data_IF_532819123583
#
_entry.id   IF_532819123583
#
_cell.length_a   1.000
_cell.length_b   1.000
_cell.length_c   1.000
_cell.angle_alpha   90.00
_cell.angle_beta   90.00
_cell.angle_gamma   90.00
#
_symmetry.space_group_name_H-M   'P 1'
#
loop_
_entity.id
_entity.type
_entity.pdbx_description
1 polymer ?
#
# COMPACT_ATOMS: atom_id res chain seq x y z
N UNK A 1 34.90 -58.54 -29.30
CA UNK A 1 33.54 -58.39 -28.28
C UNK A 1 33.08 -57.03 -27.59
N UNK A 2 32.28 -56.55 -27.20
CA UNK A 2 32.36 -55.05 -27.33
C UNK A 2 32.64 -53.79 -26.43
N UNK A 3 32.81 -52.54 -25.71
CA UNK A 3 32.34 -51.94 -25.06
C UNK A 3 33.37 -51.70 -23.64
N UNK A 4 33.49 -50.77 -22.97
CA UNK A 4 33.02 -49.12 -23.43
C UNK A 4 34.41 -48.33 -22.95
N UNK A 5 33.83 -47.06 -23.67
CA UNK A 5 34.52 -45.67 -23.26
C UNK A 5 33.27 -44.66 -22.57
N UNK A 6 33.39 -44.46 -21.44
CA UNK A 6 32.68 -43.96 -20.34
C UNK A 6 32.81 -42.80 -20.11
N UNK A 7 32.60 -41.47 -21.07
CA UNK A 7 32.81 -40.33 -20.83
C UNK A 7 31.76 -39.57 -19.76
N UNK A 8 32.23 -38.89 -18.93
CA UNK A 8 31.48 -38.40 -18.55
C UNK A 8 30.79 -36.90 -18.58
N UNK A 9 30.07 -36.92 -19.61
CA UNK A 9 29.51 -35.60 -19.80
C UNK A 9 28.66 -34.70 -19.16
N UNK A 10 29.08 -34.11 -18.11
CA UNK A 10 28.24 -33.17 -17.03
C UNK A 10 27.71 -31.98 -17.81
N UNK A 11 26.27 -31.96 -17.71
CA UNK A 11 25.42 -31.58 -18.15
C UNK A 11 25.91 -30.10 -18.25
N UNK A 12 25.81 -28.98 -19.35
CA UNK A 12 26.16 -27.89 -18.95
C UNK A 12 24.89 -26.76 -19.03
N UNK A 13 24.87 -26.44 -17.43
CA UNK A 13 24.07 -25.47 -17.17
C UNK A 13 23.98 -24.44 -18.47
N UNK A 14 22.49 -24.31 -18.58
CA UNK A 14 21.98 -22.98 -19.74
C UNK A 14 22.35 -21.86 -19.02
N UNK A 15 23.52 -21.13 -19.31
CA UNK A 15 23.86 -19.98 -18.38
C UNK A 15 22.99 -18.74 -19.34
N UNK A 16 21.88 -18.39 -18.69
CA UNK A 16 21.00 -17.64 -20.01
C UNK A 16 21.45 -15.79 -19.96
N UNK A 17 21.35 -15.65 -21.12
CA UNK A 17 22.15 -14.43 -22.00
C UNK A 17 21.63 -13.62 -21.56
N UNK A 18 22.19 -12.36 -20.70
CA UNK A 18 21.90 -11.42 -20.20
C UNK A 18 21.43 -10.36 -21.25
N UNK A 19 20.62 -10.44 -21.82
CA UNK A 19 20.48 -9.30 -23.02
C UNK A 19 19.57 -9.63 -23.89
N UNK A 20 18.07 -9.35 -22.92
CA UNK A 20 16.86 -9.99 -24.01
C UNK A 20 16.13 -8.22 -24.53
N UNK A 21 16.20 -8.13 -25.61
CA UNK A 21 15.11 -6.79 -25.76
C UNK A 21 13.93 -6.48 -25.41
N UNK A 22 13.99 -5.02 -24.80
CA UNK A 22 13.22 -4.50 -24.05
C UNK A 22 11.59 -5.15 -24.96
N UNK A 23 10.81 -5.67 -24.66
CA UNK A 23 9.56 -5.87 -24.64
C UNK A 23 8.60 -4.81 -24.03
N UNK A 24 7.66 -4.74 -24.96
CA UNK A 24 6.84 -3.55 -24.57
C UNK A 24 5.76 -4.15 -23.72
N UNK A 25 5.20 -3.80 -22.91
CA UNK A 25 3.93 -4.26 -21.75
C UNK A 25 2.85 -3.18 -21.53
N UNK A 26 1.63 -3.87 -21.31
CA UNK A 26 0.68 -3.11 -20.57
C UNK A 26 0.93 -2.49 -19.31
N UNK A 27 -0.13 -1.51 -19.24
CA UNK A 27 0.01 -0.25 -18.07
C UNK A 27 -1.22 -1.04 -17.49
N UNK A 28 -0.59 -2.29 -16.99
CA UNK A 28 -1.61 -2.65 -15.72
C UNK A 28 -0.74 -3.51 -14.91
N UNK A 29 -1.19 -3.88 -13.82
CA UNK A 29 -0.79 -4.38 -12.31
C UNK A 29 -0.13 -5.65 -13.06
N UNK A 30 1.09 -6.13 -12.41
CA UNK A 30 2.02 -7.83 -13.02
C UNK A 30 1.84 -8.66 -12.41
N UNK A 31 1.14 -9.60 -12.51
CA UNK A 31 0.38 -10.65 -11.92
C UNK A 31 1.52 -11.52 -11.29
N UNK A 32 2.80 -11.95 -12.56
CA UNK A 32 3.60 -12.71 -11.87
C UNK A 32 5.01 -11.43 -11.14
N UNK A 33 4.47 -12.24 -9.70
CA UNK A 33 5.64 -11.75 -8.63
C UNK A 33 7.21 -11.75 -8.91
N UNK A 34 7.67 -12.50 -9.66
CA UNK A 34 9.01 -12.23 -10.13
C UNK A 34 9.08 -10.99 -11.13
N UNK A 35 8.41 -11.02 -12.22
CA UNK A 35 8.94 -9.45 -12.99
C UNK A 35 7.92 -8.44 -12.16
N UNK A 36 6.83 -8.78 -11.53
CA UNK A 36 6.68 -7.38 -10.58
C UNK A 36 7.72 -6.96 -9.50
N UNK A 37 8.42 -7.59 -9.21
CA UNK A 37 9.99 -7.33 -7.90
C UNK A 37 10.87 -6.68 -8.89
N UNK A 38 10.98 -7.23 -10.28
CA UNK A 38 11.78 -6.96 -10.96
C UNK A 38 11.67 -5.37 -11.71
N UNK A 39 10.56 -5.55 -12.13
CA UNK A 39 9.82 -4.20 -12.50
C UNK A 39 9.81 -3.35 -11.41
N UNK A 40 9.47 -3.19 -10.58
CA UNK A 40 9.93 -2.48 -9.39
C UNK A 40 10.72 -1.86 -9.37
N UNK A 41 11.60 -2.51 -8.63
CA UNK A 41 12.86 -2.61 -8.57
C UNK A 41 13.82 -1.58 -10.20
N UNK A 42 13.47 -1.79 -11.26
CA UNK A 42 14.25 -1.29 -12.37
C UNK A 42 13.57 0.28 -12.21
N UNK A 43 11.71 0.48 -12.42
CA UNK A 43 10.78 1.64 -12.48
C UNK A 43 11.29 2.55 -11.40
N UNK A 44 11.75 1.93 -9.80
CA UNK A 44 11.52 2.54 -8.84
C UNK A 44 13.20 3.53 -9.05
N UNK A 45 14.36 2.88 -9.91
CA UNK A 45 15.64 3.50 -9.64
C UNK A 45 15.68 4.19 -11.06
N UNK A 46 14.91 4.43 -12.31
CA UNK A 46 14.67 4.98 -13.28
C UNK A 46 13.62 6.08 -12.70
N UNK A 47 12.68 6.04 -11.75
CA UNK A 47 11.75 7.32 -11.14
C UNK A 47 12.97 8.06 -10.90
N UNK A 48 13.60 7.58 -9.99
CA UNK A 48 14.42 8.25 -8.97
C UNK A 48 15.86 9.23 -9.45
N UNK A 49 16.28 8.46 -10.66
CA UNK A 49 17.27 8.92 -11.68
C UNK A 49 16.18 10.34 -12.48
N UNK A 50 15.04 10.32 -12.78
CA UNK A 50 14.32 11.40 -13.32
C UNK A 50 14.22 12.45 -12.41
N UNK A 51 13.52 12.00 -11.11
CA UNK A 51 13.83 13.24 -9.94
C UNK A 51 14.63 14.16 -9.95
N UNK A 52 16.32 13.46 -9.76
CA UNK A 52 17.49 14.31 -9.69
C UNK A 52 18.15 15.17 -10.99
N UNK A 53 17.28 14.65 -12.39
CA UNK A 53 17.52 15.22 -13.53
C UNK A 53 16.82 16.70 -13.73
N UNK A 54 15.09 16.13 -13.12
CA UNK A 54 13.99 17.41 -13.16
C UNK A 54 14.75 18.39 -11.95
N UNK A 55 14.99 18.45 -10.97
CA UNK A 55 15.19 18.91 -9.92
C UNK A 55 17.05 19.94 -10.70
N UNK A 56 17.76 19.02 -11.08
CA UNK A 56 18.97 19.51 -11.70
C UNK A 56 18.69 20.72 -12.32
N UNK A 57 17.63 20.53 -13.46
CA UNK A 57 17.53 21.01 -14.60
C UNK A 57 16.60 22.42 -14.50
N UNK A 58 15.79 22.56 -13.45
CA UNK A 58 14.97 23.23 -13.05
C UNK A 58 16.20 24.45 -12.67
N UNK A 59 15.62 25.52 -13.02
CA UNK A 59 16.39 27.04 -13.25
C UNK A 59 16.09 27.65 -12.06
N UNK A 60 14.98 27.48 -11.06
CA UNK A 60 14.68 27.58 -9.85
C UNK A 60 15.20 26.98 -8.63
N UNK A 61 15.49 25.64 -9.05
CA UNK A 61 16.20 24.83 -7.68
C UNK A 61 15.40 24.03 -6.92
N UNK A 62 14.23 23.23 -7.86
CA UNK A 62 13.18 22.69 -7.66
C UNK A 62 13.28 21.55 -6.34
N UNK A 63 12.77 21.52 -4.92
CA UNK A 63 12.69 20.68 -4.14
C UNK A 63 11.62 20.06 -4.33
N UNK A 64 12.23 18.62 -4.14
CA UNK A 64 10.91 17.31 -4.62
C UNK A 64 11.25 16.37 -4.23
N UNK A 65 9.93 15.36 -3.66
CA UNK A 65 10.38 13.85 -2.93
C UNK A 65 9.31 12.77 -3.41
N UNK A 66 9.71 11.44 -3.52
CA UNK A 66 9.26 10.14 -4.69
C UNK A 66 9.13 9.28 -3.21
N UNK A 67 7.97 9.14 -2.59
CA UNK A 67 7.68 7.30 -1.61
C UNK A 67 7.13 6.95 -2.65
N UNK A 68 7.79 5.90 -2.60
CA UNK A 68 7.27 4.18 -3.21
C UNK A 68 7.56 2.96 -2.31
N UNK A 69 6.12 2.21 -2.00
CA UNK A 69 5.79 1.40 -1.19
C UNK A 69 6.59 0.00 -2.21
N UNK A 70 7.26 -1.18 -1.16
CA UNK A 70 7.68 -1.90 -2.22
C UNK A 70 6.10 -3.21 -1.78
N UNK A 71 5.69 -3.72 -2.83
CA UNK A 71 4.59 -4.94 -2.98
C UNK A 71 5.24 -6.33 -2.47
N UNK A 72 6.46 -5.92 -2.23
CA UNK A 72 7.53 -7.44 -1.84
C UNK A 72 8.10 -7.62 -0.61
N UNK A 73 7.79 -6.58 0.51
CA UNK A 73 7.98 -6.46 1.83
C UNK A 73 7.59 -4.73 1.97
N UNK A 74 6.83 -4.98 3.44
CA UNK A 74 6.32 -3.59 3.90
C UNK A 74 7.46 -2.77 3.82
N UNK A 75 7.86 -2.12 3.52
CA UNK A 75 9.04 -0.57 3.58
C UNK A 75 8.54 -0.03 2.39
N UNK A 76 8.67 0.78 3.21
CA UNK A 76 8.34 2.49 2.08
C UNK A 76 10.40 2.56 1.42
N UNK A 77 10.50 3.08 0.31
CA UNK A 77 11.57 3.23 -0.34
C UNK A 77 11.43 4.94 -0.58
N UNK A 78 11.86 6.31 -0.31
CA UNK A 78 11.97 7.82 -0.44
C UNK A 78 12.97 7.85 -1.16
N UNK A 79 12.81 9.19 -2.02
CA UNK A 79 14.63 9.27 -2.22
C UNK A 79 14.00 10.82 -2.68
N UNK A 80 14.60 12.01 -2.10
CA UNK A 80 14.38 13.44 -2.82
C UNK A 80 15.58 14.41 -2.61
N UNK A 81 15.64 15.35 -3.11
CA UNK A 81 16.83 16.47 -3.56
C UNK A 81 15.87 17.70 -2.71
N UNK A 82 17.17 18.66 -1.89
CA UNK A 82 17.93 17.63 -1.43
C UNK A 82 17.77 16.93 -0.44
N UNK A 83 16.32 16.46 0.41
CA UNK A 83 16.52 16.18 1.01
C UNK A 83 14.58 14.97 1.52
N UNK A 84 14.67 13.89 1.82
CA UNK A 84 12.92 14.03 1.93
C UNK A 84 12.13 14.51 2.91
N UNK A 85 12.68 14.54 4.16
CA UNK A 85 12.00 15.06 5.18
C UNK A 85 11.31 16.56 5.11
N UNK A 86 12.21 17.51 4.91
CA UNK A 86 11.71 19.22 4.61
C UNK A 86 10.70 19.15 3.63
N UNK A 87 10.78 18.66 2.31
CA UNK A 87 9.54 18.22 1.78
C UNK A 87 8.75 18.10 2.49
N UNK A 88 8.64 16.45 2.48
CA UNK A 88 7.06 15.96 3.64
C UNK A 88 7.04 16.83 4.59
N UNK A 89 7.42 16.93 5.36
CA UNK A 89 7.33 18.38 6.42
C UNK A 89 6.11 19.34 6.36
N UNK A 90 6.44 19.89 5.44
CA UNK A 90 5.83 20.96 4.33
C UNK A 90 4.60 20.92 3.95
N UNK A 91 4.83 19.50 3.30
CA UNK A 91 2.96 19.03 2.70
C UNK A 91 2.05 18.87 4.07
N UNK A 92 2.96 17.77 4.98
CA UNK A 92 2.06 17.87 6.68
C UNK A 92 1.64 18.79 7.36
N UNK A 93 2.41 19.99 7.25
CA UNK A 93 2.28 21.27 7.88
C UNK A 93 0.80 22.14 7.34
N UNK A 94 1.25 22.02 5.60
CA UNK A 94 -0.16 22.50 4.74
C UNK A 94 -1.51 21.96 5.05
N UNK A 95 -1.43 20.19 5.03
CA UNK A 95 -2.58 19.65 5.29
C UNK A 95 -3.41 19.63 6.64
N UNK A 96 -2.14 19.58 7.57
CA UNK A 96 -2.90 20.37 9.12
C UNK A 96 -3.60 21.67 9.51
N UNK A 97 -3.18 22.72 8.61
CA UNK A 97 -3.23 23.88 8.08
C UNK A 97 -4.97 23.95 7.63
N UNK A 98 -4.98 23.34 6.51
CA UNK A 98 -6.34 23.04 6.09
C UNK A 98 -6.92 22.49 6.47
N UNK A 99 -7.02 21.43 7.27
CA UNK A 99 -8.37 20.44 8.31
C UNK A 99 -8.41 21.73 9.14
N UNK A 100 -7.09 22.20 10.16
CA UNK A 100 -7.74 23.20 10.98
C UNK A 100 -8.94 24.67 10.46
N UNK A 101 -8.23 24.56 9.02
CA UNK A 101 -9.13 26.24 8.34
C UNK A 101 -10.65 25.48 7.92
N UNK A 102 -10.67 23.91 8.01
CA UNK A 102 -11.86 23.39 7.66
C UNK A 102 -12.73 23.11 8.77
N UNK A 103 -11.96 22.80 9.70
CA UNK A 103 -13.16 22.71 10.83
C UNK A 103 -13.24 24.32 11.71
N UNK A 104 -12.59 24.74 11.33
CA UNK A 104 -13.52 26.73 11.47
C UNK A 104 -14.39 27.22 10.35
N UNK A 105 -14.72 25.94 9.35
CA UNK A 105 -15.95 26.06 8.41
C UNK A 105 -17.11 25.52 8.76
N UNK A 106 -16.89 24.69 9.68
CA UNK A 106 -18.22 24.02 10.07
C UNK A 106 -19.01 24.84 11.26
N UNK A 107 -20.13 25.46 10.77
CA UNK A 107 -20.82 26.08 12.15
C UNK A 107 -21.43 24.67 12.75
N UNK A 108 -21.84 24.82 13.95
CA UNK A 108 -22.13 23.51 14.95
C UNK A 108 -23.45 22.60 14.23
N UNK A 109 -24.05 21.76 14.35
CA UNK A 109 -24.90 21.39 14.51
C UNK A 109 -26.36 21.74 15.43
N UNK A 110 -26.16 22.63 15.69
CA UNK A 110 -27.62 23.56 16.82
C UNK A 110 -28.52 22.09 16.44
N UNK A 111 -29.27 21.43 17.26
CA UNK A 111 -30.51 20.53 17.10
C UNK A 111 -31.29 21.28 16.78
N UNK A 112 -31.75 21.12 16.14
CA UNK A 112 -33.27 21.92 14.96
C UNK A 112 -34.28 20.27 15.01
N UNK A 113 -34.74 20.47 15.54
CA UNK A 113 -35.86 19.32 15.21
C UNK A 113 -36.36 18.92 14.18
N UNK A 114 -36.50 17.83 13.82
CA UNK A 114 -36.91 17.26 12.46
C UNK A 114 -38.51 18.04 12.64
N UNK A 115 -38.83 18.27 11.67
CA UNK A 115 -40.50 18.19 10.79
C UNK A 115 -40.08 19.40 9.66
N UNK A 116 -40.48 19.49 8.07
CA UNK A 116 -41.76 19.76 7.62
C UNK A 116 -41.58 19.40 6.00
N UNK A 117 -42.47 18.00 5.79
CA UNK A 117 -43.05 17.57 4.94
C UNK A 117 -42.88 17.78 3.57
N UNK A 118 -42.61 16.59 3.16
CA UNK A 118 -42.51 16.08 1.08
C UNK A 118 -43.44 17.65 0.69
N UNK A 119 -42.52 18.08 -0.59
CA UNK A 119 -43.07 18.72 -1.72
C UNK A 119 -42.33 18.27 -2.98
N UNK A 120 -42.50 17.66 -4.01
CA UNK A 120 -42.27 17.36 -5.08
C UNK A 120 -42.11 18.05 -6.60
N UNK A 121 -41.38 17.60 -7.06
CA UNK A 121 -41.52 18.12 -8.96
C UNK A 121 -41.60 19.62 -9.32
N UNK A 122 -41.06 20.30 -10.59
CA UNK A 122 -40.64 19.56 -11.61
C UNK A 122 -39.94 21.34 -12.73
N UNK A 123 -38.90 21.20 -13.81
CA UNK A 123 -38.57 20.29 -14.63
C UNK A 123 -37.21 20.99 -15.19
N UNK A 124 -36.46 19.61 -15.91
CA UNK A 124 -36.05 19.76 -17.16
C UNK A 124 -34.35 21.08 -16.95
N UNK A 125 -33.46 20.44 -17.95
CA UNK A 125 -33.11 19.45 -18.25
C UNK A 125 -31.27 19.17 -18.75
N UNK A 126 -30.97 18.37 -19.39
CA UNK A 126 -29.79 17.10 -19.57
C UNK A 126 -28.66 18.63 -20.10
N UNK A 127 -27.29 18.33 -19.71
CA UNK A 127 -26.26 17.31 -19.96
C UNK A 127 -25.44 16.45 -19.39
N UNK A 128 -25.60 15.02 -20.04
CA UNK A 128 -24.58 13.55 -19.51
C UNK A 128 -23.38 13.91 -19.34
N UNK A 129 -22.53 12.82 -19.20
CA UNK A 129 -22.37 11.72 -19.12
C UNK A 129 -21.88 10.97 -17.86
N UNK A 130 -22.56 10.16 -16.90
CA UNK A 130 -22.74 8.84 -16.70
C UNK A 130 -21.13 8.33 -16.77
N UNK A 131 -20.69 7.11 -16.21
CA UNK A 131 -21.18 6.42 -15.49
C UNK A 131 -20.43 5.99 -14.32
N UNK A 132 -20.99 5.47 -12.68
CA UNK A 132 -20.57 4.82 -11.63
C UNK A 132 -18.94 4.92 -11.04
N UNK A 133 -18.66 5.06 -10.08
CA UNK A 133 -17.82 5.09 -8.94
C UNK A 133 -18.53 3.42 -9.19
N UNK A 134 -17.78 2.35 -9.04
CA UNK A 134 -18.04 0.86 -8.63
C UNK A 134 -17.08 -0.01 -8.37
N UNK A 135 -16.29 0.38 -6.90
CA UNK A 135 -15.18 -0.16 -6.80
C UNK A 135 -14.91 0.55 -5.41
N UNK A 136 -15.83 1.12 -4.29
CA UNK A 136 -15.26 1.07 -3.37
C UNK A 136 -15.38 -0.16 -2.16
N UNK A 137 -15.90 -1.35 -2.59
CA UNK A 137 -16.57 -2.49 -2.18
C UNK A 137 -15.88 -3.58 -2.30
N UNK A 138 -14.34 -3.84 -2.28
CA UNK A 138 -13.66 -5.02 -2.04
C UNK A 138 -12.80 -4.99 -0.81
N UNK A 139 -11.70 -3.79 -0.59
CA UNK A 139 -10.58 -3.67 0.63
C UNK A 139 -11.50 -3.57 2.00
N UNK A 140 -12.94 -3.28 2.24
CA UNK A 140 -13.46 -3.62 3.83
C UNK A 140 -14.04 -5.38 4.30
N UNK A 141 -13.81 -5.74 3.22
CA UNK A 141 -14.57 -7.55 3.78
C UNK A 141 -12.34 -8.08 4.27
N UNK A 142 -11.61 -8.10 3.78
CA UNK A 142 -10.36 -8.40 3.84
C UNK A 142 -9.84 -8.20 5.78
N UNK A 143 -10.08 -6.60 5.44
CA UNK A 143 -10.04 -6.24 6.86
C UNK A 143 -10.92 -6.46 8.10
N UNK A 144 -11.82 -6.50 8.30
CA UNK A 144 -12.96 -7.25 8.92
C UNK A 144 -12.50 -8.69 9.20
N UNK A 145 -11.88 -9.35 8.49
CA UNK A 145 -11.81 -10.74 8.77
C UNK A 145 -10.09 -10.98 9.40
N UNK A 146 -9.07 -9.92 9.20
CA UNK A 146 -8.04 -9.22 10.26
C UNK A 146 -8.64 -9.40 11.61
N UNK A 147 -9.51 -8.33 11.89
CA UNK A 147 -9.85 -7.97 12.90
C UNK A 147 -10.75 -8.59 14.03
N UNK A 148 -11.62 -9.75 13.28
CA UNK A 148 -12.17 -11.36 13.57
C UNK A 148 -11.09 -12.04 14.20
N UNK A 149 -9.85 -12.09 13.04
CA UNK A 149 -8.89 -13.05 13.49
C UNK A 149 -7.92 -12.66 14.70
N UNK A 150 -7.42 -11.50 15.05
CA UNK A 150 -6.79 -10.97 15.92
C UNK A 150 -7.51 -10.98 17.66
N UNK A 151 -9.14 -10.67 17.36
CA UNK A 151 -9.96 -10.98 18.35
C UNK A 151 -10.28 -12.53 19.00
N UNK A 152 -9.90 -13.43 18.19
CA UNK A 152 -10.02 -14.62 18.62
C UNK A 152 -8.47 -14.85 19.33
N UNK A 153 -7.49 -14.53 18.81
CA UNK A 153 -6.01 -14.83 18.90
C UNK A 153 -5.95 -14.24 20.67
N UNK A 154 -6.92 -12.94 20.85
CA UNK A 154 -6.79 -12.63 22.34
C UNK A 154 -7.55 -13.19 23.03
N UNK A 155 -8.43 -13.74 23.21
CA UNK A 155 -9.33 -14.49 23.68
C UNK A 155 -8.61 -15.81 24.10
N UNK A 156 -8.08 -16.34 23.03
CA UNK A 156 -7.35 -17.73 23.03
C UNK A 156 -5.81 -17.46 24.21
N UNK A 157 -5.43 -16.09 24.00
CA UNK A 157 -4.73 -15.49 24.95
C UNK A 157 -4.78 -15.77 26.52
N UNK A 158 -6.21 -14.91 27.03
CA UNK A 158 -7.03 -14.25 28.05
C UNK A 158 -7.68 -15.86 28.63
N UNK A 159 -7.93 -17.07 27.60
CA UNK A 159 -7.99 -18.16 28.08
C UNK A 159 -6.96 -18.51 28.61
N UNK A 160 -5.86 -18.99 28.09
CA UNK A 160 -4.36 -19.77 28.69
C UNK A 160 -3.96 -18.78 29.71
N UNK A 161 -3.72 -17.90 29.91
CA UNK A 161 -3.41 -16.62 31.04
C UNK A 161 -4.21 -17.43 31.97
N UNK A 162 -5.71 -17.85 32.48
CA UNK A 162 -6.53 -18.23 33.09
C UNK A 162 -6.54 -19.44 33.33
N UNK A 163 -6.23 -20.47 32.34
CA UNK A 163 -5.94 -21.74 32.97
C UNK A 163 -4.43 -21.31 33.39
N UNK A 164 -3.60 -21.12 32.79
CA UNK A 164 -1.97 -20.97 33.72
C UNK A 164 -2.41 -20.35 35.27
N UNK A 165 -2.95 -19.36 35.40
CA UNK A 165 -3.41 -18.89 36.92
C UNK A 165 -3.94 -19.85 37.83
N UNK A 166 -5.34 -20.90 37.13
CA UNK A 166 -5.79 -21.96 37.59
C UNK A 166 -4.64 -23.55 38.68
N UNK A 167 -3.93 -22.99 36.99
CA UNK A 167 -3.18 -24.48 37.03
C UNK A 167 -1.56 -24.06 38.57
N UNK A 168 -1.45 -22.72 38.52
CA UNK A 168 -0.39 -22.48 39.89
C UNK A 168 -0.85 -22.22 40.87
N UNK A 169 -2.57 -21.81 41.06
CA UNK A 169 -3.22 -22.21 42.56
C UNK A 169 -3.60 -23.57 42.71
N UNK A 170 -3.60 -24.18 41.53
CA UNK A 170 -3.40 -25.76 42.46
C UNK A 170 -2.00 -26.41 42.68
N UNK A 171 -0.98 -25.82 41.96
CA UNK A 171 0.70 -26.54 42.60
C UNK A 171 0.96 -25.49 43.74
N UNK A 172 0.69 -24.58 44.73
CA UNK A 172 0.37 -23.89 45.61
C UNK A 172 -0.42 -24.57 46.78
N UNK A 173 -1.45 -25.51 46.47
CA UNK A 173 -2.52 -25.87 47.63
C UNK A 173 -2.00 -27.58 48.15
N UNK A 174 -0.82 -27.83 47.85
CA UNK A 174 -0.17 -28.90 48.19
C UNK A 174 1.20 -28.61 49.09
N UNK A 175 1.54 -27.35 49.54
CA UNK A 175 2.80 -27.59 49.98
C UNK A 175 1.90 -27.06 51.64
#
# INVERSE_FOLDING_TARGET
MIAGQHTDETPAVPTATIGGKRRKIEIKRIEQQSSLFVAFSKRRTGLFGKLDKFCKMSPRGTEAAIVTFSPAANKAHAHGSPSVDPVLQRFLDYMAGAEAAARKRSPQPERRRLSIVAAERRDGDEDGSGVSCAEESMELEELKESETALLRAKRDLEMRMSEDLIRESRTKKFL
#
